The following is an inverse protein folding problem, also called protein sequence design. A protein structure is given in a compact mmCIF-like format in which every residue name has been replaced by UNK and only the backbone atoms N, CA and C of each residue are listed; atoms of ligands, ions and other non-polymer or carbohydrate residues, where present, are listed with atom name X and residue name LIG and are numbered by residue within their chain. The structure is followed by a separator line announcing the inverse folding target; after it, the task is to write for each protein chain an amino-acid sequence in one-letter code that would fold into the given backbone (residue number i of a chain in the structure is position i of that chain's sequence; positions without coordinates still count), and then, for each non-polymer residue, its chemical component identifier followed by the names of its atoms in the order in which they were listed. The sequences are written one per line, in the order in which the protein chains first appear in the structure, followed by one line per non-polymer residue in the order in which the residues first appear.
data_IF_214537888845
#
_entry.id   IF_214537888845
#
_cell.length_a   1.000
_cell.length_b   1.000
_cell.length_c   1.000
_cell.angle_alpha   90.00
_cell.angle_beta   90.00
_cell.angle_gamma   90.00
#
_symmetry.space_group_name_H-M   'P 1'
#
loop_
_entity.id
_entity.type
_entity.pdbx_description
1 polymer ?
#
# COMPACT_ATOMS: atom_id res chain seq x y z
N UNK A 1 -24.70 0.05 28.39
CA UNK A 1 -23.77 -1.18 28.35
C UNK A 1 -22.54 -0.34 28.81
N UNK A 2 -21.92 -1.05 29.77
CA UNK A 2 -20.80 -0.93 30.36
C UNK A 2 -19.48 -0.50 29.23
N UNK A 3 -18.41 0.28 29.45
CA UNK A 3 -17.14 0.53 28.76
C UNK A 3 -16.42 -0.39 28.20
N UNK A 4 -16.74 -1.87 29.37
CA UNK A 4 -15.73 -2.88 29.22
C UNK A 4 -16.50 -3.96 28.11
N UNK A 5 -18.07 -3.89 27.97
CA UNK A 5 -18.47 -4.26 26.89
C UNK A 5 -18.70 -4.24 25.34
N UNK A 6 -18.67 -2.71 25.59
CA UNK A 6 -18.30 -1.71 24.40
C UNK A 6 -17.17 -2.58 23.70
N UNK A 7 -15.95 -2.08 24.48
CA UNK A 7 -14.22 -2.54 23.80
C UNK A 7 -14.62 -4.22 23.77
N UNK A 8 -15.51 -5.03 24.17
CA UNK A 8 -15.39 -6.68 23.90
C UNK A 8 -15.88 -6.44 22.61
N UNK A 9 -16.73 -5.73 22.52
CA UNK A 9 -17.67 -5.72 21.33
C UNK A 9 -16.59 -5.38 19.63
N UNK A 10 -15.95 -4.07 20.17
CA UNK A 10 -15.16 -3.50 18.67
C UNK A 10 -13.46 -4.32 18.60
N UNK A 11 -13.55 -5.66 19.72
CA UNK A 11 -12.00 -6.08 19.35
C UNK A 11 -12.99 -7.20 18.58
N UNK A 12 -13.55 -8.07 18.72
CA UNK A 12 -14.38 -9.00 18.15
C UNK A 12 -14.62 -8.73 16.88
N UNK A 13 -14.87 -7.76 16.44
CA UNK A 13 -15.25 -6.80 15.11
C UNK A 13 -13.98 -6.59 14.39
N UNK A 14 -13.31 -6.20 14.81
CA UNK A 14 -11.59 -6.17 14.11
C UNK A 14 -11.04 -7.35 14.26
N UNK A 15 -11.06 -8.49 14.69
CA UNK A 15 -10.44 -9.93 14.26
C UNK A 15 -11.35 -10.21 13.43
N UNK A 16 -12.89 -9.79 13.41
CA UNK A 16 -13.71 -10.77 12.40
C UNK A 16 -13.52 -10.19 10.82
N UNK A 17 -13.27 -8.71 11.05
CA UNK A 17 -12.27 -8.43 9.84
C UNK A 17 -10.81 -8.63 9.41
N UNK A 18 -10.27 -8.86 10.12
CA UNK A 18 -8.55 -9.56 10.01
C UNK A 18 -8.86 -10.90 9.77
N UNK A 19 -10.04 -11.78 9.99
CA UNK A 19 -9.97 -13.12 9.34
C UNK A 19 -10.39 -12.84 7.96
N UNK A 20 -11.52 -11.68 8.03
CA UNK A 20 -12.09 -11.63 6.17
C UNK A 20 -11.10 -11.04 5.44
N UNK A 21 -10.20 -10.38 5.75
CA UNK A 21 -9.06 -9.90 5.11
C UNK A 21 -7.57 -11.14 4.41
N UNK A 22 -8.14 -12.24 4.25
CA UNK A 22 -7.81 -13.32 3.59
C UNK A 22 -6.13 -13.75 4.24
N UNK A 23 -6.19 -14.56 5.47
CA UNK A 23 -5.32 -15.43 6.40
C UNK A 23 -5.09 -16.60 5.23
N UNK A 24 -4.61 -17.14 4.55
CA UNK A 24 -4.02 -18.48 3.96
C UNK A 24 -4.26 -19.27 5.01
N UNK A 25 -5.88 -20.11 4.68
CA UNK A 25 -6.03 -21.68 5.14
C UNK A 25 -5.34 -22.90 4.77
N UNK A 26 -3.90 -23.08 6.08
CA UNK A 26 -3.60 -24.07 6.63
C UNK A 26 -3.38 -25.56 5.86
N UNK A 27 -4.24 -25.59 4.56
CA UNK A 27 -4.31 -26.96 4.02
C UNK A 27 -3.14 -26.87 3.04
N UNK A 28 -2.34 -27.81 3.59
CA UNK A 28 -0.91 -28.18 2.58
C UNK A 28 -1.27 -28.24 1.27
N UNK A 29 -2.05 -28.06 0.86
CA UNK A 29 -1.94 -27.85 -0.86
C UNK A 29 -1.74 -27.02 -1.28
N UNK A 30 -0.62 -26.31 -1.39
CA UNK A 30 -0.45 -25.33 -2.16
C UNK A 30 -1.38 -24.58 -3.18
N UNK A 31 -1.93 -23.96 -3.58
CA UNK A 31 -2.89 -23.89 -4.79
C UNK A 31 -2.02 -23.83 -5.56
N UNK A 32 -2.11 -24.13 -7.23
CA UNK A 32 -1.18 -24.18 -8.32
C UNK A 32 -1.46 -22.65 -8.53
N UNK A 33 0.28 -21.82 -8.67
CA UNK A 33 -0.12 -20.67 -9.16
C UNK A 33 0.84 -20.06 -10.21
N UNK A 34 0.25 -19.35 -10.92
CA UNK A 34 1.01 -18.91 -12.11
C UNK A 34 1.50 -17.22 -12.31
N UNK A 35 2.57 -16.79 -12.36
CA UNK A 35 3.14 -15.48 -12.32
C UNK A 35 4.79 -15.42 -13.05
N UNK A 36 5.05 -14.36 -13.18
CA UNK A 36 6.39 -13.94 -13.81
C UNK A 36 7.76 -14.53 -12.94
N UNK A 37 8.57 -14.72 -13.57
CA UNK A 37 10.18 -15.22 -12.35
C UNK A 37 9.96 -14.15 -12.03
N UNK A 38 10.19 -12.83 -12.13
CA UNK A 38 10.20 -11.57 -11.57
C UNK A 38 9.44 -10.72 -12.01
N UNK A 39 9.28 -9.51 -10.80
CA UNK A 39 8.48 -8.98 -10.97
C UNK A 39 9.00 -7.52 -11.62
N UNK A 40 10.28 -7.22 -11.94
CA UNK A 40 10.88 -6.15 -12.31
C UNK A 40 12.13 -6.63 -13.53
N UNK A 41 11.81 -6.05 -14.73
CA UNK A 41 13.32 -6.83 -15.91
C UNK A 41 13.28 -5.49 -15.68
N UNK A 42 14.85 -5.80 -15.89
CA UNK A 42 15.53 -4.56 -16.94
C UNK A 42 15.87 -4.42 -18.16
N UNK A 43 15.88 -3.66 -18.92
CA UNK A 43 16.51 -2.99 -20.27
C UNK A 43 17.67 -2.24 -19.85
N UNK A 44 18.51 -2.65 -21.36
CA UNK A 44 19.41 -1.76 -21.97
C UNK A 44 19.00 -1.04 -23.41
N UNK A 45 19.60 0.17 -23.56
CA UNK A 45 19.67 1.12 -24.62
C UNK A 45 19.76 0.13 -25.61
N UNK A 46 20.54 -1.01 -26.02
CA UNK A 46 20.84 -1.63 -26.96
C UNK A 46 20.30 -2.75 -27.15
N UNK A 47 19.08 -3.27 -26.09
CA UNK A 47 17.92 -4.01 -26.39
C UNK A 47 17.13 -4.35 -27.40
N UNK A 48 16.76 -5.19 -27.90
CA UNK A 48 16.23 -5.52 -29.56
C UNK A 48 14.98 -5.58 -28.86
N UNK A 49 14.82 -7.00 -27.77
CA UNK A 49 13.69 -7.41 -27.15
C UNK A 49 14.25 -7.42 -25.74
N UNK A 50 13.34 -7.48 -24.64
CA UNK A 50 13.15 -8.28 -23.29
C UNK A 50 12.84 -9.48 -23.44
N UNK A 51 12.99 -10.38 -22.67
CA UNK A 51 12.91 -11.46 -22.21
C UNK A 51 12.35 -11.56 -20.64
N UNK A 52 11.00 -11.90 -20.52
CA UNK A 52 10.43 -12.51 -19.37
C UNK A 52 10.10 -14.05 -19.18
N UNK A 53 10.10 -14.25 -17.93
CA UNK A 53 9.68 -15.66 -18.17
C UNK A 53 8.66 -15.54 -17.32
N UNK A 54 7.69 -17.00 -17.48
CA UNK A 54 6.47 -17.07 -16.95
C UNK A 54 6.50 -18.26 -16.35
N UNK A 55 6.41 -18.63 -15.06
CA UNK A 55 6.78 -19.50 -14.21
C UNK A 55 5.21 -20.05 -13.62
N UNK A 56 4.86 -21.22 -13.12
CA UNK A 56 4.25 -22.15 -12.74
C UNK A 56 4.54 -23.31 -11.62
N UNK A 57 4.19 -23.00 -10.72
CA UNK A 57 4.83 -23.45 -9.40
C UNK A 57 3.07 -24.41 -8.64
N UNK A 58 3.46 -25.57 -8.03
CA UNK A 58 2.62 -26.54 -7.83
C UNK A 58 2.02 -27.31 -8.89
N UNK A 59 1.05 -28.12 -8.67
CA UNK A 59 0.35 -29.35 -9.38
C UNK A 59 -0.31 -28.97 -10.51
N UNK A 60 0.50 -29.06 -11.93
CA UNK A 60 0.86 -29.13 -13.13
C UNK A 60 0.25 -30.02 -13.94
N UNK A 61 -0.38 -30.59 -13.28
CA UNK A 61 -1.56 -32.12 -13.90
C UNK A 61 -2.08 -31.48 -15.46
N UNK A 62 -2.70 -30.69 -15.03
CA UNK A 62 -3.38 -29.91 -16.17
C UNK A 62 -2.94 -28.91 -17.01
N UNK A 63 -3.78 -29.11 -18.67
CA UNK A 63 -2.90 -27.72 -19.33
C UNK A 63 -4.02 -26.60 -19.11
N UNK A 64 -3.23 -25.50 -18.88
CA UNK A 64 -4.02 -23.58 -18.49
C UNK A 64 -3.70 -22.88 -19.65
N UNK A 65 -4.58 -21.90 -20.29
CA UNK A 65 -4.31 -21.40 -21.14
C UNK A 65 -4.46 -19.33 -20.54
N UNK A 66 -3.41 -18.77 -20.93
CA UNK A 66 -2.95 -17.97 -19.77
C UNK A 66 -2.42 -16.75 -20.99
N UNK A 67 -3.27 -15.69 -20.96
CA UNK A 67 -2.65 -14.35 -21.65
C UNK A 67 -1.63 -13.31 -21.04
N UNK A 68 -1.02 -12.64 -22.27
CA UNK A 68 0.27 -11.33 -21.63
C UNK A 68 -0.36 -10.15 -22.18
N UNK A 69 -0.63 -9.26 -22.02
CA UNK A 69 -1.13 -7.98 -23.02
C UNK A 69 -0.29 -6.23 -22.16
N UNK A 70 0.90 -6.44 -23.25
CA UNK A 70 1.43 -5.22 -23.03
C UNK A 70 0.70 -3.51 -22.25
N UNK A 71 0.74 -2.93 -21.47
CA UNK A 71 0.30 -2.23 -20.88
C UNK A 71 1.46 -0.68 -20.94
N UNK A 72 0.81 0.74 -21.54
CA UNK A 72 1.51 1.52 -21.10
C UNK A 72 1.67 1.88 -19.83
N UNK A 73 2.86 2.23 -19.43
CA UNK A 73 3.17 3.85 -18.33
C UNK A 73 3.60 4.75 -18.83
N UNK A 74 5.06 5.34 -18.28
CA UNK A 74 5.85 6.53 -19.20
C UNK A 74 5.89 5.90 -20.38
N UNK A 75 6.49 4.95 -20.19
CA UNK A 75 7.11 4.54 -21.67
C UNK A 75 5.83 4.39 -22.66
N UNK A 76 5.28 4.51 -23.78
CA UNK A 76 4.18 4.39 -24.25
C UNK A 76 4.44 3.73 -25.74
N UNK A 77 3.37 2.82 -25.84
CA UNK A 77 3.44 1.94 -27.47
C UNK A 77 3.69 2.41 -28.64
N UNK A 78 4.21 1.81 -29.50
CA UNK A 78 4.72 2.55 -30.70
C UNK A 78 5.44 3.74 -30.77
N UNK A 79 5.66 3.90 -29.26
CA UNK A 79 7.36 4.64 -28.92
C UNK A 79 8.11 4.39 -28.52
N UNK A 80 8.62 3.62 -27.52
CA UNK A 80 9.04 2.90 -26.55
C UNK A 80 9.02 1.07 -26.94
N UNK A 81 7.82 1.08 -26.92
CA UNK A 81 7.86 -0.45 -27.09
C UNK A 81 6.91 -0.86 -28.02
N UNK A 82 6.65 -2.32 -28.96
CA UNK A 82 5.63 -2.74 -29.57
C UNK A 82 4.58 -3.29 -28.83
N UNK A 83 3.06 -3.39 -29.08
CA UNK A 83 1.84 -3.60 -28.39
C UNK A 83 2.22 -5.35 -28.73
N UNK A 84 2.05 -6.00 -27.66
CA UNK A 84 2.09 -6.95 -27.56
C UNK A 84 0.96 -8.11 -26.63
N UNK A 85 -0.22 -8.67 -27.32
CA UNK A 85 -0.95 -9.30 -26.40
C UNK A 85 -1.27 -11.06 -27.12
N UNK A 86 -1.03 -11.77 -26.22
CA UNK A 86 -1.22 -13.38 -27.12
C UNK A 86 -1.39 -14.21 -25.80
N UNK A 87 -2.08 -15.13 -26.24
CA UNK A 87 -2.76 -16.15 -25.45
C UNK A 87 -1.04 -17.46 -26.04
N UNK A 88 -1.13 -18.28 -24.44
CA UNK A 88 -0.38 -18.80 -24.65
C UNK A 88 -0.66 -20.05 -23.47
N UNK A 89 -1.04 -21.73 -24.38
CA UNK A 89 -1.32 -22.54 -23.52
C UNK A 89 -0.18 -23.47 -22.95
N UNK A 90 0.06 -23.48 -21.13
CA UNK A 90 0.89 -24.24 -21.20
C UNK A 90 0.40 -25.67 -20.76
N UNK A 91 1.44 -26.49 -21.24
CA UNK A 91 0.92 -28.42 -21.31
C UNK A 91 0.57 -28.64 -20.68
N UNK A 92 0.40 -30.19 -19.66
CA UNK A 92 0.85 -30.47 -18.76
C UNK A 92 1.96 -30.69 -18.11
N UNK A 93 1.97 -30.55 -16.97
CA UNK A 93 3.57 -30.39 -16.31
C UNK A 93 4.87 -29.26 -16.86
N UNK A 94 4.42 -28.44 -18.17
CA UNK A 94 5.23 -27.52 -18.36
C UNK A 94 5.28 -26.17 -16.49
N UNK A 95 6.59 -26.11 -16.57
CA UNK A 95 6.96 -25.20 -15.73
C UNK A 95 6.86 -23.85 -15.50
N UNK A 96 7.79 -23.66 -16.81
CA UNK A 96 8.50 -22.46 -17.55
C UNK A 96 8.24 -22.49 -18.84
N UNK A 97 7.87 -20.96 -19.38
CA UNK A 97 7.96 -20.37 -20.33
C UNK A 97 7.87 -19.24 -20.81
N UNK A 98 9.01 -19.00 -21.98
CA UNK A 98 9.48 -17.93 -22.16
C UNK A 98 8.86 -16.59 -22.84
N UNK A 99 8.81 -15.59 -23.12
CA UNK A 99 8.07 -14.81 -23.89
C UNK A 99 8.92 -13.56 -24.44
N UNK A 100 8.48 -13.34 -25.33
CA UNK A 100 9.69 -11.88 -25.69
C UNK A 100 9.26 -10.89 -26.14
N UNK A 101 9.52 -9.50 -25.93
CA UNK A 101 8.84 -7.80 -25.99
C UNK A 101 9.71 -7.46 -27.18
N UNK A 102 9.31 -7.14 -27.97
CA UNK A 102 10.10 -6.23 -29.09
C UNK A 102 9.88 -4.63 -28.56
N UNK A 103 11.09 -4.07 -28.50
CA UNK A 103 11.60 -2.64 -28.29
C UNK A 103 11.67 -1.76 -29.55
N UNK A 104 11.76 -0.69 -29.34
CA UNK A 104 11.92 0.08 -30.56
C UNK A 104 13.46 0.59 -30.00
N UNK A 105 14.11 0.51 -31.20
CA UNK A 105 15.71 0.78 -31.54
C UNK A 105 15.36 2.76 -31.63
N UNK A 106 16.31 3.61 -30.88
CA UNK A 106 16.26 4.84 -31.18
C UNK A 106 15.74 5.79 -30.18
N UNK A 107 14.64 5.07 -29.42
CA UNK A 107 13.93 6.15 -28.58
C UNK A 107 14.82 6.51 -27.60
N UNK A 108 14.62 8.14 -26.75
CA UNK A 108 15.30 8.64 -25.55
C UNK A 108 14.54 7.54 -24.49
N UNK A 109 15.04 6.61 -24.26
CA UNK A 109 14.94 6.03 -23.34
C UNK A 109 15.55 6.62 -21.31
N UNK A 110 14.61 6.88 -21.23
CA UNK A 110 14.60 7.59 -19.29
C UNK A 110 15.10 6.72 -18.54
N UNK A 111 15.39 6.95 -17.03
CA UNK A 111 15.58 6.04 -16.03
C UNK A 111 13.93 6.12 -15.66
N UNK A 112 13.50 6.85 -15.50
CA UNK A 112 11.86 6.73 -15.64
C UNK A 112 10.68 6.35 -16.27
N UNK A 113 11.12 5.69 -17.48
CA UNK A 113 10.61 5.28 -18.83
C UNK A 113 10.37 3.60 -18.15
N UNK A 114 9.26 3.23 -17.66
CA UNK A 114 8.26 2.25 -17.54
C UNK A 114 7.23 1.56 -18.76
N UNK A 115 7.14 0.40 -18.76
CA UNK A 115 5.88 -0.35 -18.63
C UNK A 115 5.53 -1.29 -17.94
N UNK A 116 4.30 -1.88 -18.80
CA UNK A 116 4.20 -2.85 -17.79
C UNK A 116 3.58 -3.91 -18.98
N UNK A 117 3.69 -5.42 -18.75
CA UNK A 117 3.21 -6.64 -18.92
C UNK A 117 1.99 -7.42 -17.99
N UNK A 118 0.85 -7.20 -18.36
CA UNK A 118 0.02 -8.37 -17.53
C UNK A 118 -0.19 -9.24 -17.68
N UNK A 119 -0.25 -10.16 -16.73
CA UNK A 119 -0.61 -11.78 -16.75
C UNK A 119 -2.32 -11.64 -16.35
N UNK A 120 -2.97 -12.72 -17.31
CA UNK A 120 -4.25 -12.90 -17.19
C UNK A 120 -4.40 -14.50 -17.23
N UNK A 121 -4.74 -15.53 -16.65
CA UNK A 121 -5.47 -16.71 -16.82
C UNK A 121 -6.75 -16.61 -17.31
N UNK A 122 -6.97 -17.58 -18.11
CA UNK A 122 -8.25 -17.51 -19.15
C UNK A 122 -9.14 -18.45 -18.33
N UNK A 123 -10.69 -18.82 -19.27
CA UNK A 123 -11.35 -19.68 -18.31
C UNK A 123 -10.16 -20.97 -18.25
N UNK A 124 -10.87 -21.76 -17.04
CA UNK A 124 -10.28 -22.88 -16.85
C UNK A 124 -11.26 -24.08 -17.00
N UNK A 125 -10.86 -25.12 -17.30
CA UNK A 125 -11.20 -26.46 -17.53
C UNK A 125 -12.10 -26.93 -15.86
N UNK A 126 -13.13 -27.25 -15.77
CA UNK A 126 -13.80 -27.73 -13.96
C UNK A 126 -12.82 -28.49 -13.66
N UNK A 127 -12.06 -27.95 -12.15
CA UNK A 127 -11.65 -28.81 -11.94
C UNK A 127 -9.94 -27.81 -11.13
N UNK A 128 -9.34 -27.47 -12.13
CA UNK A 128 -8.29 -26.86 -12.16
C UNK A 128 -8.30 -25.55 -11.16
N UNK A 129 -7.85 -24.90 -10.21
CA UNK A 129 -7.44 -24.12 -9.15
C UNK A 129 -6.44 -23.16 -9.29
N UNK A 130 -5.76 -23.30 -10.35
CA UNK A 130 -4.70 -22.29 -10.40
C UNK A 130 -5.35 -20.87 -10.84
N UNK A 131 -4.34 -20.14 -9.50
CA UNK A 131 -4.66 -18.68 -9.48
C UNK A 131 -3.34 -18.42 -9.97
N UNK A 132 -3.57 -16.70 -10.27
CA UNK A 132 -2.56 -15.66 -10.45
C UNK A 132 -2.06 -15.40 -8.94
N UNK A 133 -0.38 -15.43 -9.46
CA UNK A 133 0.94 -14.98 -8.47
C UNK A 133 0.76 -13.91 -7.59
N UNK A 134 1.76 -13.43 -6.70
CA UNK A 134 2.17 -12.01 -6.61
C UNK A 134 2.89 -11.50 -7.45
N UNK A 135 3.53 -12.01 -8.48
CA UNK A 135 4.12 -11.47 -9.94
C UNK A 135 3.11 -11.66 -11.23
N UNK A 136 2.07 -11.11 -11.12
CA UNK A 136 1.08 -11.22 -12.44
C UNK A 136 1.49 -9.85 -13.19
N UNK A 137 2.00 -8.66 -12.18
CA UNK A 137 1.99 -7.83 -13.22
C UNK A 137 3.40 -7.13 -13.25
N UNK A 138 4.39 -7.79 -14.33
CA UNK A 138 5.58 -7.53 -14.78
C UNK A 138 5.52 -6.27 -14.81
N UNK A 139 6.88 -5.37 -14.28
CA UNK A 139 7.44 -3.83 -14.04
C UNK A 139 8.74 -3.88 -15.35
N UNK A 140 8.52 -3.42 -16.81
CA UNK A 140 10.12 -3.18 -17.32
C UNK A 140 10.25 -2.21 -17.19
N UNK A 141 11.51 -1.54 -17.06
CA UNK A 141 12.02 -0.35 -16.87
C UNK A 141 13.69 -0.33 -17.05
N UNK A 142 14.19 0.87 -18.16
CA UNK A 142 15.32 1.35 -17.84
C UNK A 142 16.25 1.68 -16.72
N UNK A 143 17.30 0.55 -16.76
CA UNK A 143 17.58 1.54 -15.17
C UNK A 143 19.03 1.50 -15.56
N UNK A 144 20.05 2.72 -14.82
CA UNK A 144 21.42 2.92 -15.18
C UNK A 144 21.75 2.10 -14.33
N UNK A 145 23.29 1.74 -14.61
CA UNK A 145 24.07 0.59 -13.74
C UNK A 145 24.47 1.33 -12.47
N UNK A 146 23.95 0.70 -11.48
CA UNK A 146 24.95 0.87 -10.11
C UNK A 146 26.18 0.10 -10.03
N UNK A 147 27.26 0.86 -9.70
CA UNK A 147 28.63 0.29 -9.63
C UNK A 147 28.90 0.35 -8.16
N UNK A 148 29.55 -1.02 -8.16
CA UNK A 148 30.20 -0.53 -6.33
C UNK A 148 31.71 0.45 -6.59
N UNK A 149 31.98 0.60 -5.50
CA UNK A 149 33.32 1.03 -5.33
C UNK A 149 34.26 0.35 -6.38
N UNK A 150 33.95 -1.16 -5.79
CA UNK A 150 35.00 -1.99 -7.11
C UNK A 150 34.47 -1.91 -8.32
N UNK A 151 33.75 -1.07 -9.13
CA UNK A 151 33.26 -0.74 -10.66
C UNK A 151 32.70 -1.63 -11.05
N UNK A 152 32.09 -3.26 -9.96
CA UNK A 152 31.81 -4.18 -10.13
C UNK A 152 29.91 -4.07 -9.97
N UNK A 153 28.82 -4.45 -10.67
CA UNK A 153 27.53 -4.80 -10.42
C UNK A 153 27.08 -5.02 -9.75
N UNK A 154 26.30 -4.78 -8.70
CA UNK A 154 25.87 -5.51 -7.33
C UNK A 154 24.64 -6.40 -7.10
N UNK A 155 24.94 -7.37 -6.31
CA UNK A 155 23.45 -8.03 -5.79
C UNK A 155 23.28 -7.75 -4.08
N UNK A 156 21.93 -7.50 -3.86
CA UNK A 156 21.91 -7.06 -2.25
C UNK A 156 20.17 -6.92 -1.96
N UNK A 157 19.84 -7.24 -1.30
CA UNK A 157 18.44 -6.86 -0.39
C UNK A 157 18.02 -5.39 -0.71
N UNK A 158 16.74 -4.98 -1.11
CA UNK A 158 16.25 -3.73 -1.15
C UNK A 158 16.40 -3.35 0.06
N UNK A 159 15.56 -3.69 1.33
CA UNK A 159 15.60 -3.35 2.65
C UNK A 159 16.41 -3.59 3.07
N UNK A 160 17.08 -2.94 4.33
CA UNK A 160 17.75 -3.90 5.70
C UNK A 160 16.75 -4.18 6.42
N UNK A 161 15.61 -4.06 6.78
CA UNK A 161 14.66 -4.49 7.56
C UNK A 161 13.51 -5.02 7.17
N UNK A 162 12.72 -5.69 7.30
CA UNK A 162 11.39 -6.48 6.73
C UNK A 162 10.48 -6.41 8.20
N UNK A 163 9.49 -5.90 8.30
CA UNK A 163 8.15 -6.52 9.50
C UNK A 163 7.04 -7.16 8.65
N UNK A 164 6.77 -7.74 9.74
CA UNK A 164 5.85 -9.06 9.17
C UNK A 164 5.15 -9.77 10.77
N UNK A 165 3.63 -9.98 10.53
CA UNK A 165 2.94 -10.26 11.34
C UNK A 165 3.27 -11.97 11.55
N UNK A 166 3.55 -12.99 12.72
CA UNK A 166 2.96 -14.43 12.98
C UNK A 166 2.12 -14.97 12.65
N UNK A 167 0.70 -14.38 11.67
CA UNK A 167 -0.02 -15.30 10.87
C UNK A 167 0.70 -15.20 9.62
N UNK A 168 1.29 -14.51 8.83
CA UNK A 168 1.69 -14.10 7.50
C UNK A 168 2.00 -15.24 6.48
N UNK A 169 2.43 -16.29 7.36
CA UNK A 169 2.75 -18.43 6.21
C UNK A 169 4.14 -18.06 5.52
N UNK A 170 3.88 -17.16 4.89
CA UNK A 170 4.97 -16.98 4.20
C UNK A 170 5.47 -15.37 3.97
N UNK A 171 6.26 -15.43 4.55
CA UNK A 171 6.95 -14.02 4.05
C UNK A 171 8.44 -13.77 2.47
N UNK A 172 8.50 -12.43 1.79
CA UNK A 172 8.77 -12.77 0.58
C UNK A 172 9.89 -11.78 0.74
N UNK A 173 11.00 -12.12 0.67
CA UNK A 173 12.18 -10.99 0.71
C UNK A 173 12.46 -10.85 -0.70
N UNK A 174 12.90 -9.66 -0.82
CA UNK A 174 13.20 -8.80 -2.16
C UNK A 174 14.91 -8.68 -2.42
N UNK A 175 15.33 -9.65 -3.59
CA UNK A 175 17.04 -8.80 -3.92
C UNK A 175 16.92 -8.83 -5.40
N UNK A 176 17.64 -7.34 -5.48
CA UNK A 176 18.13 -6.68 -6.28
C UNK A 176 19.49 -6.50 -7.31
N UNK A 177 19.78 -6.79 -8.61
CA UNK A 177 20.69 -7.06 -9.57
C UNK A 177 20.84 -6.17 -9.97
N UNK A 178 21.67 -5.21 -9.96
CA UNK A 178 21.89 -4.12 -10.21
C UNK A 178 22.71 -4.05 -11.64
N UNK A 179 22.59 -4.63 -12.14
CA UNK A 179 23.04 -5.10 -13.65
C UNK A 179 21.97 -5.56 -14.98
N UNK A 180 22.27 -4.20 -15.91
CA UNK A 180 21.48 -4.95 -17.36
C UNK A 180 21.74 -5.65 -18.15
N UNK A 181 23.04 -5.37 -18.31
CA UNK A 181 23.70 -6.53 -19.68
C UNK A 181 23.07 -8.14 -19.63
N UNK A 182 23.32 -8.30 -20.88
CA UNK A 182 23.16 -9.91 -21.20
C UNK A 182 23.92 -10.92 -20.08
N UNK A 183 23.03 -11.74 -19.45
CA UNK A 183 24.17 -12.60 -19.12
C UNK A 183 23.26 -14.22 -19.32
N UNK A 184 23.71 -15.10 -20.03
CA UNK A 184 23.71 -16.00 -20.69
C UNK A 184 23.62 -16.78 -19.74
N UNK A 185 24.23 -17.76 -18.80
CA UNK A 185 24.54 -18.62 -18.02
C UNK A 185 23.77 -17.71 -16.59
N UNK A 186 23.21 -16.69 -16.36
CA UNK A 186 22.07 -16.02 -15.24
C UNK A 186 23.70 -15.72 -13.93
N UNK A 187 22.99 -15.14 -13.63
CA UNK A 187 23.86 -15.38 -12.00
C UNK A 187 23.48 -16.13 -10.87
N UNK A 188 23.98 -16.57 -10.20
CA UNK A 188 23.83 -17.47 -8.62
C UNK A 188 24.41 -16.97 -7.50
N UNK A 189 23.82 -16.62 -6.62
CA UNK A 189 24.29 -16.47 -5.05
C UNK A 189 23.64 -17.20 -4.21
N UNK A 190 24.62 -17.64 -3.11
CA UNK A 190 24.34 -18.65 -2.08
C UNK A 190 23.81 -17.38 -0.52
N UNK A 191 22.38 -17.89 -0.24
CA UNK A 191 22.34 -16.87 1.09
C UNK A 191 21.78 -18.26 2.60
N UNK A 192 21.86 -17.08 3.66
CA UNK A 192 21.61 -18.03 4.86
C UNK A 192 20.83 -17.09 5.63
N UNK A 193 20.14 -17.85 6.51
CA UNK A 193 18.96 -17.48 7.34
C UNK A 193 19.67 -17.81 8.98
N UNK A 194 20.14 -16.71 10.03
CA UNK A 194 20.98 -16.79 11.06
C UNK A 194 20.39 -16.17 12.25
N UNK A 195 19.72 -17.26 13.12
CA UNK A 195 18.72 -16.60 14.49
C UNK A 195 19.29 -15.22 14.80
N UNK A 196 18.41 -15.18 15.60
CA UNK A 196 18.13 -13.43 16.46
C UNK A 196 17.98 -13.29 17.30
N UNK A 197 17.11 -13.15 17.62
CA UNK A 197 16.00 -13.46 19.22
C UNK A 197 14.78 -14.42 18.71
N UNK A 198 14.72 -14.56 17.28
CA UNK A 198 13.41 -15.62 16.58
C UNK A 198 14.61 -17.16 16.91
N UNK A 199 14.25 -17.80 17.25
CA UNK A 199 14.21 -19.50 16.92
C UNK A 199 13.90 -20.40 15.84
N UNK A 200 15.28 -20.99 14.74
CA UNK A 200 15.47 -21.70 13.93
C UNK A 200 14.06 -23.23 14.21
N UNK A 201 13.10 -23.24 13.58
CA UNK A 201 11.95 -24.49 14.03
C UNK A 201 11.19 -23.74 14.51
N UNK A 202 11.24 -22.51 15.65
CA UNK A 202 10.14 -22.19 16.64
C UNK A 202 9.20 -21.49 15.99
N UNK A 203 10.30 -20.23 14.84
CA UNK A 203 9.50 -19.08 14.80
C UNK A 203 9.32 -18.91 13.26
N UNK A 204 10.29 -19.34 12.83
CA UNK A 204 10.62 -19.51 10.97
C UNK A 204 11.31 -20.85 10.76
N UNK A 205 11.45 -21.01 9.28
CA UNK A 205 12.15 -22.39 8.67
C UNK A 205 13.73 -22.10 7.88
N UNK A 206 14.55 -22.36 8.99
CA UNK A 206 15.63 -21.54 8.32
C UNK A 206 16.22 -22.31 7.11
N UNK A 207 17.02 -21.41 6.32
CA UNK A 207 17.20 -21.72 4.92
C UNK A 207 18.98 -21.65 5.32
N UNK A 208 19.67 -23.32 5.15
CA UNK A 208 21.09 -23.44 5.01
C UNK A 208 21.41 -23.59 3.44
N UNK A 209 22.14 -22.87 3.19
CA UNK A 209 22.94 -22.70 1.51
C UNK A 209 21.86 -22.88 0.54
N UNK A 210 20.90 -22.00 0.63
CA UNK A 210 19.98 -21.40 -0.12
C UNK A 210 20.50 -20.85 -1.15
N UNK A 211 20.36 -21.51 -2.90
CA UNK A 211 20.34 -20.50 -3.46
C UNK A 211 19.58 -19.92 -4.61
N UNK A 212 20.07 -18.69 -5.40
CA UNK A 212 19.03 -18.01 -5.75
C UNK A 212 19.36 -17.62 -7.29
N UNK A 213 19.09 -17.96 -8.29
CA UNK A 213 19.71 -17.57 -9.69
C UNK A 213 18.39 -16.62 -10.21
N UNK A 214 19.33 -15.43 -11.22
CA UNK A 214 18.99 -14.50 -11.55
C UNK A 214 19.33 -14.58 -12.96
N UNK A 215 18.46 -14.92 -13.86
CA UNK A 215 18.01 -15.02 -15.36
C UNK A 215 18.79 -14.07 -15.64
N UNK A 216 19.04 -14.04 -17.24
CA UNK A 216 18.73 -12.74 -17.88
C UNK A 216 17.49 -12.01 -18.25
N UNK A 217 18.02 -10.50 -17.93
CA UNK A 217 16.96 -9.35 -17.51
C UNK A 217 16.31 -8.89 -16.51
N UNK A 218 16.71 -10.16 -15.49
CA UNK A 218 15.70 -9.87 -14.46
C UNK A 218 16.09 -8.86 -13.65
N UNK A 219 15.96 -8.28 -13.13
CA UNK A 219 16.31 -7.40 -12.38
C UNK A 219 16.00 -7.36 -10.51
N UNK A 220 15.07 -7.90 -10.57
CA UNK A 220 14.78 -8.53 -8.91
C UNK A 220 13.77 -9.71 -8.61
N UNK A 221 14.27 -10.37 -7.75
CA UNK A 221 13.84 -12.02 -7.26
C UNK A 221 13.94 -12.05 -5.78
N UNK A 222 13.00 -12.76 -5.74
CA UNK A 222 12.14 -13.26 -4.26
C UNK A 222 13.11 -14.76 -3.56
N UNK A 223 12.88 -14.47 -2.08
CA UNK A 223 13.49 -15.71 -1.41
C UNK A 223 11.96 -15.40 -0.55
N UNK A 224 11.44 -16.70 -0.59
CA UNK A 224 10.07 -17.19 -0.03
C UNK A 224 10.52 -17.78 1.57
N UNK A 225 10.12 -17.40 2.76
CA UNK A 225 10.51 -17.49 3.72
C UNK A 225 9.70 -17.77 4.52
N UNK A 226 9.25 -18.75 4.90
CA UNK A 226 8.27 -19.88 5.91
C UNK A 226 7.99 -19.75 7.52
N UNK A 227 7.26 -18.31 7.86
CA UNK A 227 6.98 -17.63 9.27
C UNK A 227 5.71 -19.15 9.84
N UNK A 228 6.74 -19.53 10.82
CA UNK A 228 5.76 -20.45 12.01
C UNK A 228 5.08 -19.64 13.00
N UNK A 229 3.88 -20.20 12.89
CA UNK A 229 2.52 -19.73 13.95
C UNK A 229 2.61 -20.05 15.36
N UNK A 230 3.34 -20.12 16.51
CA UNK A 230 2.79 -20.93 17.56
C UNK A 230 2.09 -19.77 18.64
N UNK A 231 1.60 -19.11 18.35
CA UNK A 231 0.79 -17.94 19.37
C UNK A 231 1.60 -17.56 21.03
N UNK A 232 2.67 -18.04 21.01
CA UNK A 232 3.36 -17.94 22.08
C UNK A 232 4.03 -16.42 22.32
N UNK A 233 4.53 -15.80 21.60
CA UNK A 233 5.09 -14.43 21.93
C UNK A 233 4.51 -13.54 21.87
N UNK A 234 5.09 -12.58 22.97
CA UNK A 234 4.47 -11.36 23.47
C UNK A 234 5.24 -10.31 23.13
N UNK A 235 6.43 -10.41 22.59
CA UNK A 235 7.92 -9.48 22.36
C UNK A 235 8.06 -10.14 20.52
N UNK A 236 8.74 -8.55 20.40
CA UNK A 236 9.17 -8.66 18.28
C UNK A 236 10.09 -9.50 18.93
N UNK A 237 10.72 -10.55 17.15
CA UNK A 237 11.53 -11.76 17.67
C UNK A 237 11.88 -11.12 16.13
N UNK A 238 13.38 -11.31 16.19
CA UNK A 238 13.98 -11.09 14.81
C UNK A 238 15.62 -12.44 14.47
N UNK A 239 15.09 -12.09 13.35
CA UNK A 239 15.98 -13.21 13.02
C UNK A 239 16.76 -12.65 11.57
N UNK A 240 18.01 -13.04 11.04
CA UNK A 240 18.36 -12.10 10.32
C UNK A 240 18.74 -13.19 8.57
N UNK A 241 18.66 -12.94 7.27
CA UNK A 241 19.44 -13.08 6.57
C UNK A 241 20.30 -12.33 5.33
N UNK A 242 21.28 -13.64 5.17
CA UNK A 242 22.58 -12.67 4.48
C UNK A 242 22.88 -13.42 3.17
N UNK A 243 23.93 -12.48 2.09
CA UNK A 243 23.98 -13.36 1.51
C UNK A 243 25.33 -13.54 0.94
N UNK A 244 25.80 -15.03 1.76
CA UNK A 244 27.22 -15.04 1.77
C UNK A 244 28.16 -15.28 0.74
N UNK A 245 27.97 -15.60 -0.58
CA UNK A 245 28.46 -15.59 -1.72
C UNK A 245 27.99 -15.37 -2.95
N UNK A 246 28.03 -14.59 -3.75
CA UNK A 246 28.06 -14.77 -5.39
C UNK A 246 29.09 -15.74 -6.11
N UNK A 247 28.55 -16.35 -6.89
CA UNK A 247 29.97 -17.25 -7.74
C UNK A 247 30.07 -16.64 -9.18
N UNK A 248 29.11 -15.71 -9.56
CA UNK A 248 29.77 -14.87 -10.71
C UNK A 248 31.11 -13.86 -10.31
N UNK A 249 32.35 -13.87 -10.61
CA UNK A 249 33.38 -13.25 -10.16
C UNK A 249 33.22 -11.84 -10.97
N UNK A 250 32.19 -11.29 -11.82
CA UNK A 250 32.26 -9.61 -12.60
C UNK A 250 30.84 -9.01 -11.56
N UNK A 251 30.43 -9.86 -10.33
CA UNK A 251 29.20 -8.71 -9.45
C UNK A 251 30.21 -8.99 -8.08
N UNK A 252 29.65 -8.15 -7.50
CA UNK A 252 29.79 -7.94 -6.12
C UNK A 252 28.92 -7.99 -5.31
N UNK A 253 28.51 -8.02 -4.28
CA UNK A 253 27.87 -8.24 -2.79
C UNK A 253 27.38 -6.83 -2.48
N UNK A 254 26.48 -6.05 -2.82
CA UNK A 254 26.26 -4.76 -2.15
C UNK A 254 26.12 -4.17 -0.90
N UNK A 255 25.99 -3.40 -0.37
CA UNK A 255 26.36 -2.47 0.74
C UNK A 255 24.87 -3.86 1.32
N UNK A 256 23.92 -3.83 1.18
CA UNK A 256 22.66 -4.63 1.99
C UNK A 256 23.05 -5.79 1.45
N UNK A 257 24.23 -6.46 2.30
CA UNK A 257 24.08 -7.78 1.91
C UNK A 257 23.92 -9.14 3.16
N UNK A 258 22.98 -8.11 4.20
CA UNK A 258 22.63 -8.61 5.32
C UNK A 258 20.90 -7.69 5.52
N UNK A 259 20.31 -8.28 5.85
CA UNK A 259 18.96 -8.04 6.08
C UNK A 259 17.81 -8.66 7.71
N UNK A 260 17.90 -7.68 8.48
CA UNK A 260 16.55 -8.10 9.35
C UNK A 260 15.27 -8.17 9.50
N UNK A 261 14.63 -9.52 9.54
CA UNK A 261 13.55 -9.88 9.43
C UNK A 261 13.00 -9.16 11.18
N UNK A 262 11.70 -9.03 11.41
CA UNK A 262 11.13 -8.97 12.42
C UNK A 262 9.94 -9.24 12.40
N UNK A 263 9.59 -10.33 13.50
CA UNK A 263 8.01 -11.04 13.64
C UNK A 263 7.42 -9.96 14.78
N UNK A 264 6.22 -9.22 14.53
CA UNK A 264 5.64 -9.15 15.55
C UNK A 264 4.24 -9.81 15.95
N UNK A 265 3.93 -10.13 16.94
CA UNK A 265 2.88 -10.84 17.46
C UNK A 265 1.45 -10.16 17.30
N UNK A 266 0.69 -10.77 16.60
CA UNK A 266 -0.86 -10.51 15.78
C UNK A 266 -1.27 -9.48 17.27
N UNK A 267 -1.24 -10.03 18.52
CA UNK A 267 -2.40 -9.78 19.17
C UNK A 267 -1.51 -7.75 19.37
N UNK A 268 -0.40 -7.84 18.89
CA UNK A 268 0.44 -6.38 19.71
C UNK A 268 0.06 -5.32 18.50
N UNK A 269 0.15 -5.77 17.43
CA UNK A 269 -0.01 -5.54 15.74
C UNK A 269 -1.81 -4.63 16.39
N UNK A 270 -2.67 -5.77 16.88
CA UNK A 270 -4.14 -5.30 16.82
C UNK A 270 -4.07 -4.21 17.57
N UNK A 271 -3.53 -4.37 18.95
CA UNK A 271 -3.45 -3.06 20.02
C UNK A 271 -2.40 -1.84 19.50
N UNK A 272 -2.33 -1.96 18.66
CA UNK A 272 -1.55 -0.59 18.22
C UNK A 272 -2.55 0.01 17.52
N UNK A 273 -2.95 -0.69 16.09
CA UNK A 273 -4.38 -0.34 15.47
C UNK A 273 -5.93 0.12 16.15
N UNK A 274 -5.70 -0.71 17.14
CA UNK A 274 -6.41 0.12 17.86
C UNK A 274 -6.83 1.43 19.10
N UNK A 275 -5.16 1.39 19.19
CA UNK A 275 -4.91 2.84 19.84
C UNK A 275 -5.22 4.00 18.61
N UNK A 276 -4.35 3.75 17.55
CA UNK A 276 -4.39 4.46 16.31
C UNK A 276 -6.15 4.92 16.56
N UNK A 277 -7.38 3.88 16.01
CA UNK A 277 -8.52 4.17 15.56
C UNK A 277 -8.46 4.85 16.93
N UNK A 278 -8.33 3.95 18.27
CA UNK A 278 -9.08 5.31 19.58
C UNK A 278 -8.83 6.75 19.35
N UNK A 279 -7.41 7.05 18.90
CA UNK A 279 -7.12 8.51 18.94
C UNK A 279 -7.98 8.89 17.87
N UNK A 280 -7.99 8.27 16.74
CA UNK A 280 -8.52 9.23 15.16
C UNK A 280 -9.95 8.88 16.12
N UNK A 281 -10.59 8.72 16.07
CA UNK A 281 -11.83 8.72 16.52
C UNK A 281 -12.26 9.91 17.58
N UNK A 282 -11.01 10.16 18.17
CA UNK A 282 -11.03 11.28 19.52
C UNK A 282 -10.61 12.59 18.79
N UNK A 283 -9.60 12.39 17.89
CA UNK A 283 -9.61 13.89 16.85
C UNK A 283 -10.56 13.96 15.70
N UNK A 284 -11.02 13.07 15.48
CA UNK A 284 -11.93 13.38 14.29
C UNK A 284 -13.98 13.99 15.20
N UNK A 285 -13.84 13.46 16.52
CA UNK A 285 -14.94 13.96 17.27
C UNK A 285 -14.73 15.43 17.61
N UNK A 286 -13.23 15.57 17.66
CA UNK A 286 -12.71 17.06 18.33
C UNK A 286 -12.90 17.73 17.16
N UNK A 287 -12.25 17.65 15.72
CA UNK A 287 -12.56 18.10 14.83
C UNK A 287 -14.54 18.64 13.85
N UNK A 288 -14.64 17.53 14.41
CA UNK A 288 -16.24 17.87 14.02
C UNK A 288 -16.86 19.08 13.96
N UNK A 289 -17.40 19.52 13.02
CA UNK A 289 -17.91 20.85 12.66
C UNK A 289 -19.00 20.81 13.82
N UNK A 290 -19.56 21.70 14.66
CA UNK A 290 -20.62 22.15 15.12
C UNK A 290 -20.53 21.31 16.87
N UNK A 291 -19.58 20.92 17.22
CA UNK A 291 -19.07 20.62 18.72
C UNK A 291 -18.49 21.92 19.34
N UNK A 292 -19.25 23.24 19.07
CA UNK A 292 -18.89 24.39 19.98
C UNK A 292 -19.68 24.53 21.16
N UNK A 293 -19.48 24.55 22.38
CA UNK A 293 -20.40 25.30 23.85
C UNK A 293 -20.70 26.58 23.15
N UNK A 294 -21.74 26.72 23.80
CA UNK A 294 -22.22 28.10 24.32
C UNK A 294 -20.64 29.31 24.60
N UNK A 295 -20.29 28.85 25.34
CA UNK A 295 -19.17 29.07 26.03
C UNK A 295 -18.08 29.69 24.77
N UNK A 296 -17.92 28.55 23.63
CA UNK A 296 -16.93 28.47 22.43
C UNK A 296 -17.50 29.64 21.75
N UNK A 297 -19.25 29.62 21.10
CA UNK A 297 -20.12 30.46 20.41
C UNK A 297 -19.44 31.94 20.51
N UNK A 298 -19.61 32.19 22.21
CA UNK A 298 -19.12 33.89 22.46
C UNK A 298 -17.71 33.96 22.39
N UNK A 299 -16.77 33.12 22.89
CA UNK A 299 -15.20 33.63 22.46
C UNK A 299 -14.98 33.56 21.22
N UNK A 300 -15.54 32.54 20.37
CA UNK A 300 -15.42 33.09 19.13
C UNK A 300 -15.63 34.62 18.24
N UNK A 301 -17.52 34.79 18.67
CA UNK A 301 -17.39 35.75 18.38
C UNK A 301 -17.05 37.12 18.66
N UNK A 302 -16.62 36.79 20.29
CA UNK A 302 -16.09 38.13 20.61
C UNK A 302 -14.38 38.21 20.01
N UNK A 303 -13.80 36.95 19.54
CA UNK A 303 -12.67 37.34 19.18
C UNK A 303 -12.05 37.11 17.68
N UNK A 304 -11.17 38.28 17.31
CA UNK A 304 -10.93 38.26 16.26
C UNK A 304 -9.56 36.98 15.74
N UNK A 305 -9.97 36.24 14.61
CA UNK A 305 -9.24 35.19 14.22
C UNK A 305 -8.74 33.94 15.56
N UNK A 306 -9.81 33.79 16.03
CA UNK A 306 -9.97 32.99 17.35
C UNK A 306 -9.05 33.14 18.09
N UNK A 307 -8.47 34.07 18.61
CA UNK A 307 -7.89 34.91 19.96
C UNK A 307 -5.82 34.95 19.02
N UNK A 308 -5.60 34.76 17.96
CA UNK A 308 -4.33 34.65 17.16
C UNK A 308 -4.01 36.14 16.87
N UNK A 309 -3.71 37.08 18.08
CA UNK A 309 -3.77 38.20 17.73
C UNK A 309 -2.10 38.75 17.08
N UNK A 310 -1.46 37.81 16.93
CA UNK A 310 0.52 37.69 16.17
C UNK A 310 0.08 37.95 14.97
N UNK A 311 -0.81 36.95 14.20
CA UNK A 311 -1.07 37.05 12.80
C UNK A 311 -2.21 37.73 12.53
N UNK A 312 -3.06 38.74 13.38
CA UNK A 312 -3.95 39.43 12.56
C UNK A 312 -3.86 40.35 11.46
N UNK A 313 -4.42 40.58 10.90
CA UNK A 313 -4.11 41.85 9.51
C UNK A 313 -5.74 43.12 10.45
N UNK A 314 -5.01 44.05 9.87
CA UNK A 314 -5.83 45.02 9.81
C UNK A 314 -7.31 44.96 9.19
N UNK A 315 -7.21 44.20 8.03
CA UNK A 315 -8.62 43.75 7.31
C UNK A 315 -9.26 42.90 7.78
N UNK A 316 -8.44 41.77 8.95
CA UNK A 316 -8.94 40.77 9.73
C UNK A 316 -9.77 41.52 10.91
N UNK A 317 -9.58 42.66 11.72
CA UNK A 317 -9.89 43.63 12.48
C UNK A 317 -10.96 44.13 12.30
N UNK A 318 -11.00 44.97 10.63
CA UNK A 318 -12.06 45.35 10.21
C UNK A 318 -13.43 44.53 9.89
N UNK A 319 -12.98 43.40 9.27
CA UNK A 319 -14.13 42.26 9.32
C UNK A 319 -14.67 41.97 10.23
N UNK A 320 -13.96 41.58 11.36
CA UNK A 320 -14.46 41.63 12.27
C UNK A 320 -15.17 42.32 13.27
N UNK A 321 -15.06 43.84 13.23
CA UNK A 321 -15.58 44.92 13.54
C UNK A 321 -17.09 44.86 12.75
N UNK A 322 -17.11 44.94 11.83
CA UNK A 322 -18.34 44.63 10.65
C UNK A 322 -18.74 43.04 10.67
N UNK A 323 -18.21 42.30 11.52
CA UNK A 323 -19.06 40.96 11.85
C UNK A 323 -19.75 40.84 13.00
N UNK A 324 -19.46 42.27 14.08
CA UNK A 324 -19.60 41.65 15.12
C UNK A 324 -21.06 41.54 15.67
N UNK A 325 -21.72 42.52 15.79
CA UNK A 325 -23.20 42.45 15.74
C UNK A 325 -23.69 41.28 15.28
N UNK A 326 -23.66 40.72 13.86
CA UNK A 326 -24.21 39.43 13.88
C UNK A 326 -23.58 38.02 14.07
N UNK A 327 -22.30 38.01 14.21
CA UNK A 327 -21.53 36.82 14.94
C UNK A 327 -21.72 36.88 16.43
N UNK A 328 -22.02 37.93 17.36
CA UNK A 328 -22.78 38.36 18.27
C UNK A 328 -23.85 37.69 19.00
N UNK A 329 -25.30 38.01 17.74
CA UNK A 329 -26.36 37.39 17.78
C UNK A 329 -26.47 35.88 17.51
N UNK A 330 -25.65 35.60 15.86
CA UNK A 330 -25.62 34.18 15.90
C UNK A 330 -24.69 33.27 17.00
N UNK A 331 -24.26 33.90 18.19
CA UNK A 331 -23.70 33.14 18.97
C UNK A 331 -24.73 32.61 20.21
N UNK A 332 -26.05 33.74 20.33
CA UNK A 332 -27.08 32.75 20.76
C UNK A 332 -27.92 32.00 20.56
N UNK A 333 -27.22 31.25 19.07
CA UNK A 333 -28.42 30.19 18.73
C UNK A 333 -27.90 28.91 19.74
N UNK A 334 -28.62 27.89 20.06
CA UNK A 334 -28.04 27.10 20.84
C UNK A 334 -27.08 25.85 20.53
N UNK A 335 -26.12 25.46 20.86
CA UNK A 335 -25.04 24.62 20.12
C UNK A 335 -26.14 23.74 19.30
N UNK A 336 -25.47 23.03 17.96
CA UNK A 336 -26.98 22.10 17.60
C UNK A 336 -25.72 20.55 18.09
N UNK A 337 -24.77 20.79 19.20
CA UNK A 337 -24.22 19.59 19.89
C UNK A 337 -25.21 19.19 20.42
N UNK A 338 -26.40 20.43 21.16
CA UNK A 338 -27.22 20.01 21.98
C UNK A 338 -28.55 19.41 21.86
N UNK A 339 -28.64 17.99 22.05
CA UNK A 339 -29.98 17.34 21.94
C UNK A 339 -30.16 17.10 20.68
N UNK A 340 -29.01 16.49 19.73
CA UNK A 340 -29.18 16.37 18.18
C UNK A 340 -29.44 17.13 17.45
N UNK A 341 -29.65 18.80 17.39
CA UNK A 341 -29.40 20.26 17.43
C UNK A 341 -30.86 20.38 16.97
N UNK A 342 -32.39 19.65 17.81
CA UNK A 342 -33.53 20.34 18.07
C UNK A 342 -33.43 21.75 18.50
N UNK A 343 -33.09 21.74 19.23
CA UNK A 343 -32.82 23.25 19.80
C UNK A 343 -32.66 24.48 18.89
N UNK A 344 -31.55 24.08 18.01
CA UNK A 344 -31.06 24.69 16.86
C UNK A 344 -32.13 25.29 15.95
N UNK A 345 -32.48 23.86 15.30
CA UNK A 345 -34.00 24.14 14.42
C UNK A 345 -34.80 24.97 15.04
N UNK A 346 -35.45 24.70 15.95
CA UNK A 346 -37.00 25.54 16.56
C UNK A 346 -36.32 26.92 16.84
N UNK A 347 -34.79 26.94 17.47
CA UNK A 347 -34.90 28.37 17.54
C UNK A 347 -34.55 29.19 16.42
N UNK A 348 -34.06 28.84 14.96
CA UNK A 348 -34.03 29.11 13.58
C UNK A 348 -35.36 29.37 13.19
N UNK A 349 -36.69 28.35 13.15
CA UNK A 349 -38.10 28.44 12.59
C UNK A 349 -38.45 29.79 13.49
N UNK A 350 -38.33 30.65 14.47
CA UNK A 350 -38.85 31.42 15.35
C UNK A 350 -38.04 32.86 14.84
N UNK A 351 -36.99 32.72 14.59
CA UNK A 351 -36.40 33.84 14.03
C UNK A 351 -36.73 34.45 12.51
N UNK A 352 -36.45 33.11 11.97
CA UNK A 352 -37.41 33.38 10.33
C UNK A 352 -38.68 34.29 10.32
N UNK A 353 -39.30 33.44 11.34
CA UNK A 353 -41.14 34.01 11.49
C UNK A 353 -41.04 35.08 12.15
N UNK A 354 -40.40 35.54 13.18
CA UNK A 354 -40.46 37.00 13.41
C UNK A 354 -40.06 37.92 12.06
N UNK A 355 -38.56 37.86 11.78
CA UNK A 355 -37.93 38.32 10.53
C UNK A 355 -39.09 38.20 9.63
N UNK A 356 -39.75 37.79 9.02
CA UNK A 356 -40.82 37.38 8.17
C UNK A 356 -42.28 38.50 8.71
N UNK A 357 -42.50 38.21 9.88
CA UNK A 357 -43.24 39.17 10.49
C UNK A 357 -43.34 41.03 10.29
N UNK A 358 -42.33 41.01 10.54
CA UNK A 358 -41.52 42.58 10.70
C UNK A 358 -41.72 43.04 9.11
N UNK A 359 -41.38 42.34 7.90
CA UNK A 359 -41.32 42.69 6.60
C UNK A 359 -42.81 42.30 5.89
N UNK A 360 -43.23 42.31 6.67
CA UNK A 360 -44.71 41.76 5.86
C UNK A 360 -45.33 43.26 6.55
N UNK A 361 -45.50 43.33 8.00
CA UNK A 361 -45.58 44.57 8.81
C UNK A 361 -45.47 46.03 8.16
N UNK A 362 -43.71 45.78 7.84
CA UNK A 362 -43.68 47.19 7.00
C UNK A 362 -44.15 47.36 5.59
N UNK A 363 -44.45 46.14 4.88
CA UNK A 363 -44.93 46.26 3.57
C UNK A 363 -46.64 46.99 3.83
N UNK A 364 -47.44 46.56 4.95
CA UNK A 364 -48.73 46.98 4.93
C UNK A 364 -48.70 48.14 5.25
N UNK A 365 -47.38 48.92 6.34
CA UNK A 365 -47.40 50.54 6.50
C UNK A 365 -46.94 51.08 5.50
N UNK A 366 -46.49 50.59 4.97
CA UNK A 366 -46.13 51.11 2.94
C UNK A 366 -46.60 51.47 2.12
N UNK A 367 -47.87 50.56 2.24
CA UNK A 367 -49.36 50.56 1.44
C UNK A 367 -50.27 51.27 1.79
N UNK A 368 -50.41 51.52 3.56
CA UNK A 368 -50.98 52.16 4.12
C UNK A 368 -50.72 53.86 3.81
N UNK A 369 -49.44 54.41 4.40
CA UNK A 369 -48.88 55.51 3.61
C UNK A 369 -48.91 56.00 1.72
N UNK A 370 -49.13 54.80 1.25
CA UNK A 370 -49.25 55.27 -0.23
C UNK A 370 -50.82 55.29 -0.49
N UNK A 371 -51.60 55.27 0.38
CA UNK A 371 -53.53 56.05 0.01
C UNK A 371 -53.41 57.10 0.65
#
# INVERSE_FOLDING_TARGET
MSSSQRKIGEFREIEKLIEETEVPQSNGRTKPIIEFSARIYAIDKNDKQVKLTIVRRGLTKNAINVNYTTVNGVAKRDQHFLFKSKSLQFVANEAKRDIYIDLIQGDDWRINHVFYVHLKVEDQSKGDKTKLGNCANARILFVRENYSFDGLPTIEFTKNNYLVTESIGWMRVCVTKSYTGCLPNGVSINFDTQDGSADAYSDYMPIKNGQLIFNDQEYQKYIDIQILNEGKDVKDQTFTLEIKRVHDPNFSIGAKCKTTITIVPDNKMLKNVMNIHRLLGHYLKKMSPGQQSWREQILNAVSVNAGDLTNATICDCITHALAFPWKFTFAFIPPPSLMNGYPSFIFALVVIGFLTAIVGTNQLLLRLNSR
#
